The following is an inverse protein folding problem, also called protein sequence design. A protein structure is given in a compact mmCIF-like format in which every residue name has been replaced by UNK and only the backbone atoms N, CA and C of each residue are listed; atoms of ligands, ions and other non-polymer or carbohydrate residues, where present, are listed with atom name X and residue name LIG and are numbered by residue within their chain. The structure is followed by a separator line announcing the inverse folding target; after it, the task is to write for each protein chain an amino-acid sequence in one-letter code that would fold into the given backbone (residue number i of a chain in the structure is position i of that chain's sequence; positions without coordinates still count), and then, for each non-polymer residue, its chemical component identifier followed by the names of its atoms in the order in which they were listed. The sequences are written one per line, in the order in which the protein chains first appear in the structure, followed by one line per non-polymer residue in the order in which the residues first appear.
data_IF_683797993984
#
_entry.id   IF_683797993984
#
_cell.length_a   1.000
_cell.length_b   1.000
_cell.length_c   1.000
_cell.angle_alpha   90.00
_cell.angle_beta   90.00
_cell.angle_gamma   90.00
#
_symmetry.space_group_name_H-M   'P 1'
#
loop_
_entity.id
_entity.type
_entity.pdbx_description
1 polymer ?
#
# COMPACT_ATOMS: atom_id res chain seq x y z
N UNK A 1 -7.32 -8.16 60.12
CA UNK A 1 -7.01 -6.35 59.38
C UNK A 1 -6.30 -7.24 57.65
N UNK A 2 -6.65 -6.83 57.39
CA UNK A 2 -7.07 -6.74 55.41
C UNK A 2 -5.29 -6.15 55.13
N UNK A 3 -4.34 -7.41 54.86
CA UNK A 3 -3.70 -6.32 53.60
C UNK A 3 -2.76 -7.64 52.43
N UNK A 4 -3.82 -8.26 51.81
CA UNK A 4 -3.48 -7.54 50.02
C UNK A 4 -2.49 -8.15 49.33
N UNK A 5 -2.96 -9.17 48.71
CA UNK A 5 -1.97 -10.30 47.08
C UNK A 5 -1.93 -8.77 46.60
N UNK A 6 -0.69 -8.49 46.03
CA UNK A 6 -0.56 -7.54 44.68
C UNK A 6 -0.63 -8.80 43.50
N UNK A 7 -1.52 -8.71 42.60
CA UNK A 7 -1.40 -9.53 41.50
C UNK A 7 -0.53 -8.30 40.77
N UNK A 8 0.44 -9.37 40.26
CA UNK A 8 1.08 -9.33 39.00
C UNK A 8 0.29 -8.86 37.62
N UNK A 9 1.14 -7.77 37.16
CA UNK A 9 0.50 -6.88 36.11
C UNK A 9 0.90 -7.35 35.13
N UNK A 10 1.65 -8.51 34.37
CA UNK A 10 1.76 -8.66 33.56
C UNK A 10 0.99 -8.52 32.32
N UNK A 11 1.20 -7.76 31.28
CA UNK A 11 0.83 -7.44 30.40
C UNK A 11 0.16 -8.47 28.88
N UNK A 12 -0.83 -8.92 29.04
CA UNK A 12 -1.09 -9.53 27.37
C UNK A 12 -0.22 -9.22 26.32
N UNK A 13 0.37 -9.79 26.12
CA UNK A 13 1.49 -9.63 25.00
C UNK A 13 0.66 -10.51 24.08
N UNK A 14 -0.05 -9.98 22.85
CA UNK A 14 -0.45 -10.64 21.68
C UNK A 14 -1.45 -10.00 20.94
N UNK A 15 -0.86 -9.17 20.20
CA UNK A 15 -2.26 -8.69 19.03
C UNK A 15 -1.78 -9.96 18.05
N UNK A 16 -3.08 -10.29 18.37
CA UNK A 16 -3.38 -11.16 17.11
C UNK A 16 -4.25 -10.94 15.76
N UNK A 17 -3.40 -10.90 14.71
CA UNK A 17 -4.04 -10.27 13.71
C UNK A 17 -4.96 -11.11 12.80
N UNK A 18 -5.48 -12.05 13.39
CA UNK A 18 -6.19 -12.95 12.89
C UNK A 18 -8.23 -12.20 13.25
N UNK A 19 -8.23 -11.06 13.77
CA UNK A 19 -9.80 -10.44 13.13
C UNK A 19 -10.61 -10.50 11.80
N UNK A 20 -10.76 -11.80 11.77
CA UNK A 20 -12.50 -11.80 10.71
C UNK A 20 -12.42 -10.88 10.02
N UNK A 21 -11.82 -11.26 8.76
CA UNK A 21 -12.36 -10.42 7.97
C UNK A 21 -13.76 -10.92 7.34
N UNK A 22 -14.75 -10.10 7.25
CA UNK A 22 -15.93 -10.28 6.84
C UNK A 22 -15.78 -9.96 5.38
N UNK A 23 -15.44 -11.23 4.70
CA UNK A 23 -15.64 -10.50 2.58
C UNK A 23 -17.29 -10.10 2.66
N UNK A 24 -17.24 -9.11 2.66
CA UNK A 24 -18.50 -8.65 2.02
C UNK A 24 -18.27 -8.17 0.63
N UNK A 25 -18.62 -8.92 -0.09
CA UNK A 25 -18.31 -8.98 -1.85
C UNK A 25 -19.73 -9.06 -2.17
N UNK A 26 -20.07 -8.12 -2.56
CA UNK A 26 -21.51 -7.89 -3.29
C UNK A 26 -21.15 -8.49 -4.67
N UNK A 27 -21.35 -9.92 -4.41
CA UNK A 27 -21.77 -10.69 -5.84
C UNK A 27 -22.64 -10.42 -6.76
N UNK A 28 -22.67 -9.74 -7.24
CA UNK A 28 -23.58 -9.42 -8.41
C UNK A 28 -22.91 -9.59 -9.74
N UNK A 29 -23.58 -10.43 -10.40
CA UNK A 29 -22.72 -10.51 -12.01
C UNK A 29 -23.22 -9.20 -12.66
N UNK A 30 -22.40 -8.24 -12.68
CA UNK A 30 -22.71 -6.81 -13.32
C UNK A 30 -21.62 -6.59 -13.92
N UNK A 31 -22.19 -6.37 -15.39
CA UNK A 31 -21.66 -5.99 -16.67
C UNK A 31 -21.77 -4.32 -16.20
N UNK A 32 -20.23 -4.05 -15.86
CA UNK A 32 -20.24 -2.65 -15.94
C UNK A 32 -20.38 -2.40 -17.75
N UNK A 33 -21.55 -2.01 -18.21
CA UNK A 33 -22.17 -1.25 -19.11
C UNK A 33 -21.19 0.54 -18.90
N UNK A 34 -20.61 0.96 -19.36
CA UNK A 34 -20.31 2.35 -19.53
C UNK A 34 -21.29 3.48 -18.33
N UNK A 35 -21.43 3.28 -17.58
CA UNK A 35 -22.25 4.42 -16.59
C UNK A 35 -21.73 5.56 -17.14
N UNK A 36 -22.59 6.75 -18.20
CA UNK A 36 -22.52 7.78 -17.77
C UNK A 36 -22.58 8.33 -16.60
N UNK A 37 -21.62 9.44 -16.50
CA UNK A 37 -21.16 10.35 -15.00
C UNK A 37 -22.90 10.57 -14.77
N UNK A 38 -23.52 10.17 -13.41
CA UNK A 38 -24.52 11.19 -13.41
C UNK A 38 -24.16 12.22 -12.46
N UNK A 39 -25.44 13.29 -12.66
CA UNK A 39 -25.62 14.06 -12.05
C UNK A 39 -25.15 14.56 -10.63
N UNK A 40 -24.92 15.51 -10.00
CA UNK A 40 -23.70 15.57 -8.80
C UNK A 40 -24.34 14.99 -7.99
N UNK A 41 -25.63 15.30 -7.01
CA UNK A 41 -26.42 15.22 -5.82
C UNK A 41 -27.27 13.73 -5.96
N UNK A 42 -27.54 12.84 -6.31
CA UNK A 42 -28.72 11.85 -6.32
C UNK A 42 -28.13 10.11 -6.47
N UNK A 43 -26.78 10.04 -6.40
CA UNK A 43 -26.06 8.67 -6.75
C UNK A 43 -25.47 8.37 -5.84
N UNK A 44 -26.07 6.85 -5.24
CA UNK A 44 -24.47 6.42 -4.41
C UNK A 44 -23.34 6.20 -4.72
N UNK A 45 -22.48 6.91 -3.61
CA UNK A 45 -21.16 7.35 -3.60
C UNK A 45 -20.55 6.34 -4.65
N UNK A 46 -19.35 6.22 -5.46
CA UNK A 46 -18.60 5.34 -6.15
C UNK A 46 -18.01 4.56 -5.50
N UNK A 47 -18.21 3.19 -6.13
CA UNK A 47 -17.09 2.35 -5.10
C UNK A 47 -15.78 2.56 -4.82
N UNK A 48 -14.96 2.51 -3.68
CA UNK A 48 -13.54 2.67 -3.46
C UNK A 48 -12.44 2.89 -4.49
N UNK A 49 -12.37 1.41 -5.20
CA UNK A 49 -11.88 0.83 -6.13
C UNK A 49 -12.60 -0.30 -7.19
N UNK A 50 -12.29 -0.07 -8.46
CA UNK A 50 -13.73 -1.24 -9.44
C UNK A 50 -11.70 -1.71 -10.43
N UNK A 51 -12.31 -3.01 -10.07
CA UNK A 51 -11.22 -3.99 -10.60
C UNK A 51 -11.74 -4.47 -11.86
N UNK A 52 -11.26 -4.71 -13.30
CA UNK A 52 -11.76 -5.25 -14.53
C UNK A 52 -10.85 -6.07 -14.77
N UNK A 53 -11.67 -7.13 -15.51
CA UNK A 53 -11.10 -8.34 -16.23
C UNK A 53 -9.85 -8.00 -17.44
N UNK A 54 -10.57 -7.02 -18.26
CA UNK A 54 -9.90 -6.52 -19.75
C UNK A 54 -9.14 -5.17 -19.18
N UNK A 55 -8.12 -4.68 -20.32
CA UNK A 55 -7.63 -3.59 -20.17
C UNK A 55 -8.54 -2.31 -20.55
N UNK A 56 -8.69 -0.97 -19.82
CA UNK A 56 -9.35 -0.12 -21.08
C UNK A 56 -11.05 -0.10 -20.18
N UNK A 57 -10.81 -0.96 -18.96
CA UNK A 57 -11.77 -0.35 -17.96
C UNK A 57 -12.95 -1.56 -18.66
N UNK A 58 -12.58 -2.74 -19.42
CA UNK A 58 -13.85 -3.38 -19.92
C UNK A 58 -13.89 -4.71 -19.57
N UNK A 59 -15.21 -5.64 -19.85
CA UNK A 59 -15.26 -7.05 -19.21
C UNK A 59 -15.90 -7.06 -18.27
N UNK A 60 -15.76 -8.15 -17.48
CA UNK A 60 -16.17 -7.62 -16.03
C UNK A 60 -15.55 -7.29 -15.26
N UNK A 61 -16.49 -6.73 -14.32
CA UNK A 61 -16.14 -5.89 -12.86
C UNK A 61 -16.26 -6.21 -11.78
N UNK A 62 -15.73 -5.63 -10.84
CA UNK A 62 -15.70 -6.19 -9.14
C UNK A 62 -15.57 -4.94 -8.51
N UNK A 63 -16.21 -4.42 -8.25
CA UNK A 63 -16.39 -3.25 -6.97
C UNK A 63 -16.25 -3.86 -5.50
N UNK A 64 -15.11 -3.06 -4.73
CA UNK A 64 -14.36 -3.51 -3.96
C UNK A 64 -14.71 -1.99 -2.49
N UNK A 65 -15.25 -2.88 -1.59
CA UNK A 65 -15.65 -1.83 -0.82
C UNK A 65 -14.50 -1.66 0.87
N UNK A 66 -13.90 -3.25 0.54
CA UNK A 66 -12.81 -3.62 2.00
C UNK A 66 -11.25 -4.02 1.64
N UNK A 67 -11.10 -4.75 2.17
CA UNK A 67 -10.44 -5.76 1.57
C UNK A 67 -10.73 -7.04 1.00
N UNK A 68 -9.25 -7.66 0.21
CA UNK A 68 -10.01 -8.68 -0.54
C UNK A 68 -8.48 -9.37 -0.64
N UNK A 69 -8.46 -10.58 0.04
CA UNK A 69 -7.68 -11.35 0.22
C UNK A 69 -7.13 -12.24 -0.86
N UNK A 70 -8.31 -12.91 -1.54
CA UNK A 70 -8.09 -13.58 -2.81
C UNK A 70 -9.36 -13.01 -3.97
N UNK A 71 -8.64 -12.42 -5.11
CA UNK A 71 -9.12 -12.09 -5.83
C UNK A 71 -10.16 -13.31 -6.71
N UNK A 72 -9.53 -14.47 -7.43
CA UNK A 72 -10.16 -16.01 -7.59
C UNK A 72 -11.43 -16.16 -6.89
N UNK A 73 -11.38 -16.25 -5.62
CA UNK A 73 -12.64 -16.52 -4.95
C UNK A 73 -13.43 -15.38 -4.77
N UNK A 74 -13.35 -14.27 -5.47
CA UNK A 74 -14.72 -13.20 -5.91
C UNK A 74 -14.68 -13.47 -7.17
N UNK A 75 -14.00 -14.60 -7.72
CA UNK A 75 -14.53 -14.68 -9.39
C UNK A 75 -14.15 -13.94 -10.38
N UNK A 76 -12.75 -13.68 -10.12
CA UNK A 76 -11.64 -12.44 -10.55
C UNK A 76 -10.21 -13.28 -11.24
N UNK A 77 -10.18 -14.04 -12.50
CA UNK A 77 -9.39 -14.82 -12.61
C UNK A 77 -8.29 -14.04 -13.29
N UNK A 78 -8.13 -12.82 -13.56
CA UNK A 78 -6.95 -11.76 -14.66
C UNK A 78 -7.45 -10.45 -14.31
N UNK A 79 -6.47 -9.69 -13.50
CA UNK A 79 -7.04 -8.10 -13.77
C UNK A 79 -6.32 -7.45 -14.88
N UNK A 80 -7.20 -7.04 -15.73
CA UNK A 80 -6.69 -6.10 -16.43
C UNK A 80 -6.85 -4.54 -17.04
N UNK A 81 -7.48 -3.70 -15.84
CA UNK A 81 -7.47 -2.25 -15.41
C UNK A 81 -7.98 -2.08 -13.89
N UNK A 82 -7.62 -1.21 -13.52
CA UNK A 82 -8.15 -0.66 -12.23
C UNK A 82 -8.84 0.65 -12.55
N UNK A 83 -9.77 1.13 -11.76
CA UNK A 83 -9.95 2.37 -11.73
C UNK A 83 -10.14 2.56 -9.82
N UNK A 84 -9.56 3.39 -9.55
CA UNK A 84 -9.32 4.21 -8.06
C UNK A 84 -10.28 5.31 -8.08
N UNK A 85 -11.21 5.55 -7.16
CA UNK A 85 -12.34 6.40 -6.79
C UNK A 85 -11.81 7.30 -5.50
N UNK A 86 -11.55 6.16 -4.27
CA UNK A 86 -11.43 6.62 -3.15
C UNK A 86 -10.17 5.37 -2.94
N UNK A 87 -9.02 5.85 -2.61
CA UNK A 87 -7.63 5.41 -1.78
C UNK A 87 -6.91 5.74 -0.85
N UNK A 88 -5.63 5.42 -0.74
CA UNK A 88 -5.33 4.80 -1.51
C UNK A 88 -4.88 3.32 -1.24
N UNK A 89 -5.01 2.09 -2.22
CA UNK A 89 -4.45 0.34 -1.82
C UNK A 89 -3.73 0.20 -2.25
N UNK A 90 -3.37 -0.81 -1.73
CA UNK A 90 -2.16 -2.04 -2.01
C UNK A 90 -2.91 -3.07 -2.47
N UNK A 91 -2.33 -3.74 -3.64
CA UNK A 91 -2.32 -4.81 -4.57
C UNK A 91 -1.29 -5.60 -4.29
N UNK A 92 -1.82 -6.73 -4.13
CA UNK A 92 -0.20 -8.08 -4.03
C UNK A 92 -0.19 -9.02 -5.13
N UNK A 93 1.08 -9.10 -5.35
CA UNK A 93 1.19 -10.10 -6.63
C UNK A 93 0.20 -11.83 -6.19
N UNK A 94 0.28 -11.92 -5.15
CA UNK A 94 -0.12 -13.36 -4.39
C UNK A 94 -1.65 -12.98 -3.61
N UNK A 95 -2.36 -13.98 -3.49
CA UNK A 95 -3.21 -14.04 -2.51
C UNK A 95 -2.95 -13.68 -1.22
N UNK A 96 -3.34 -13.79 -0.03
CA UNK A 96 -3.21 -13.19 1.57
C UNK A 96 -2.22 -12.14 1.60
N UNK A 97 -2.36 -10.94 0.64
CA UNK A 97 -1.19 -10.08 0.41
C UNK A 97 0.39 -10.54 0.46
N UNK A 98 0.41 -11.53 -0.31
CA UNK A 98 2.11 -11.70 -0.72
C UNK A 98 2.28 -11.88 -1.69
N UNK A 99 4.16 -11.59 -2.16
CA UNK A 99 4.86 -11.61 -3.46
C UNK A 99 4.53 -9.96 -3.36
N UNK A 100 4.78 -9.36 -4.91
CA UNK A 100 5.17 -8.30 -5.36
C UNK A 100 3.96 -7.22 -4.80
N UNK A 101 4.28 -5.68 -4.33
CA UNK A 101 3.32 -4.59 -4.24
C UNK A 101 3.44 -4.05 -4.94
N UNK A 102 1.52 -3.11 -5.22
CA UNK A 102 1.50 -2.45 -6.03
C UNK A 102 0.89 -1.34 -5.40
N UNK A 103 1.27 -0.12 -5.27
CA UNK A 103 0.27 1.09 -4.70
C UNK A 103 -0.66 2.06 -5.87
N UNK A 104 -1.61 2.18 -5.39
CA UNK A 104 -2.84 2.74 -6.32
C UNK A 104 -3.43 3.77 -5.22
N UNK A 105 -3.08 5.01 -6.05
CA UNK A 105 -3.66 6.13 -5.56
C UNK A 105 -4.63 6.41 -6.40
N UNK A 106 -5.14 7.82 -6.21
CA UNK A 106 -6.40 8.04 -6.77
C UNK A 106 -6.82 8.18 -8.25
N UNK A 107 -6.92 7.78 -9.38
CA UNK A 107 -6.52 7.77 -10.61
C UNK A 107 -7.49 6.45 -11.54
N UNK A 108 -6.85 6.21 -12.82
CA UNK A 108 -7.02 5.64 -13.75
C UNK A 108 -6.11 4.73 -13.91
N UNK A 109 -5.92 3.17 -14.00
CA UNK A 109 -4.58 2.25 -14.30
C UNK A 109 -5.35 1.37 -15.75
N UNK A 110 -5.21 2.09 -16.79
CA UNK A 110 -5.54 1.24 -17.88
C UNK A 110 -5.26 -0.06 -18.28
N UNK A 111 -3.72 -0.66 -18.38
CA UNK A 111 -2.85 -1.75 -18.17
C UNK A 111 -2.17 -2.16 -17.39
N UNK A 112 -2.14 -3.21 -16.86
CA UNK A 112 -0.94 -3.85 -16.12
C UNK A 112 0.43 -3.00 -16.07
N UNK A 113 0.95 -2.44 -17.11
CA UNK A 113 1.95 -1.84 -17.35
C UNK A 113 2.24 -0.54 -16.77
N UNK A 114 0.45 -0.02 -16.09
CA UNK A 114 0.10 1.30 -15.73
C UNK A 114 0.67 1.43 -13.99
N UNK A 115 0.20 0.38 -13.76
CA UNK A 115 0.82 0.08 -12.01
C UNK A 115 1.67 -0.23 -11.48
N UNK A 116 2.97 -1.38 -12.68
CA UNK A 116 3.98 -2.06 -11.89
C UNK A 116 5.21 -1.19 -12.52
N UNK A 117 6.10 -0.59 -11.39
CA UNK A 117 7.29 -0.07 -11.65
C UNK A 117 8.32 -0.98 -11.84
N UNK A 118 8.25 -2.85 -11.94
CA UNK A 118 9.54 -3.65 -11.81
C UNK A 118 8.82 -3.75 -12.98
N UNK A 119 7.54 -4.03 -13.94
CA UNK A 119 7.50 -4.85 -14.85
C UNK A 119 7.61 -6.33 -15.07
N UNK A 120 7.88 -6.95 -13.93
CA UNK A 120 8.18 -8.35 -13.90
C UNK A 120 7.09 -9.06 -13.47
N UNK A 121 6.03 -8.56 -13.04
CA UNK A 121 4.62 -9.56 -12.83
C UNK A 121 3.63 -8.42 -12.80
N UNK A 122 2.53 -9.04 -13.60
CA UNK A 122 1.02 -8.36 -14.76
C UNK A 122 -0.07 -8.73 -13.36
N UNK A 123 0.56 -9.71 -12.48
CA UNK A 123 -0.93 -10.59 -12.09
C UNK A 123 -1.06 -9.90 -9.95
N UNK A 124 -2.46 -9.94 -9.87
CA UNK A 124 -2.79 -8.88 -8.95
C UNK A 124 -3.47 -10.35 -8.01
N UNK A 125 -3.32 -10.86 -7.00
CA UNK A 125 -3.96 -11.85 -6.02
C UNK A 125 -4.98 -11.15 -5.09
N UNK A 126 -4.24 -10.13 -4.13
CA UNK A 126 -5.01 -9.45 -3.52
C UNK A 126 -5.15 -8.08 -2.99
N UNK A 127 -5.94 -7.61 -2.16
CA UNK A 127 -6.20 -5.77 -2.47
C UNK A 127 -6.63 -5.43 -1.24
N UNK A 128 -6.12 -4.42 -0.49
CA UNK A 128 -6.44 -4.32 0.72
C UNK A 128 -6.27 -2.16 0.48
N UNK A 129 -7.06 -1.39 1.36
CA UNK A 129 -7.14 -0.49 2.17
C UNK A 129 -5.97 0.36 2.28
N UNK A 130 -4.85 1.12 1.96
CA UNK A 130 -4.12 1.65 3.24
C UNK A 130 -4.70 2.52 4.16
N UNK A 131 -3.93 2.37 5.32
CA UNK A 131 -4.39 3.64 6.12
C UNK A 131 -3.40 4.30 6.50
N UNK A 132 -3.76 5.90 5.70
CA UNK A 132 -3.18 7.19 5.72
C UNK A 132 -3.09 7.66 7.08
N UNK A 133 -2.39 7.61 7.95
CA UNK A 133 -2.22 8.47 8.63
C UNK A 133 -2.23 10.15 8.65
N UNK A 134 -3.23 11.08 9.07
CA UNK A 134 -3.49 12.46 8.61
C UNK A 134 -2.11 12.75 8.97
N UNK A 135 -1.85 14.20 8.39
CA UNK A 135 -1.04 15.22 9.17
C UNK A 135 -1.66 15.85 10.19
N UNK A 136 -2.58 16.20 10.58
CA UNK A 136 -3.50 16.40 11.71
C UNK A 136 -3.28 15.58 13.13
N UNK A 137 -3.19 14.54 12.79
CA UNK A 137 -2.40 13.13 13.97
C UNK A 137 -0.94 12.98 14.04
N UNK A 138 -0.25 13.67 13.34
CA UNK A 138 1.04 13.81 13.31
C UNK A 138 1.69 14.51 12.98
N UNK A 139 2.61 15.23 14.20
CA UNK A 139 3.27 16.61 13.95
C UNK A 139 4.34 16.49 12.85
N UNK A 140 4.69 15.08 12.85
CA UNK A 140 5.66 15.06 11.51
C UNK A 140 5.54 13.59 10.77
N UNK A 141 5.91 13.39 9.44
CA UNK A 141 6.29 11.84 8.99
C UNK A 141 7.62 11.79 9.18
N UNK A 142 7.89 10.32 9.78
CA UNK A 142 9.11 10.06 9.90
C UNK A 142 9.75 8.57 9.82
N UNK A 143 10.63 8.28 8.88
CA UNK A 143 11.14 7.13 8.56
C UNK A 143 13.19 7.18 8.78
N UNK A 144 13.50 5.96 9.35
CA UNK A 144 14.67 5.68 9.48
C UNK A 144 15.12 4.63 8.88
N UNK A 145 15.82 3.96 7.60
CA UNK A 145 16.21 3.23 6.78
C UNK A 145 17.70 3.03 7.33
N UNK A 146 18.20 1.40 7.73
CA UNK A 146 19.04 0.93 8.09
C UNK A 146 20.11 -0.07 7.28
N UNK A 147 21.06 0.01 7.58
CA UNK A 147 22.17 -1.14 6.67
C UNK A 147 22.06 -2.12 6.88
N UNK A 148 21.68 -2.43 8.30
CA UNK A 148 21.81 -4.29 9.39
C UNK A 148 20.15 -4.24 9.50
N UNK A 149 20.32 -5.59 9.42
CA UNK A 149 18.75 -6.22 10.45
C UNK A 149 18.79 -5.42 11.58
N UNK A 150 18.02 -5.05 12.76
CA UNK A 150 17.59 -4.98 13.66
C UNK A 150 18.24 -3.67 13.66
N UNK A 151 18.00 -2.56 13.36
CA UNK A 151 18.15 -0.94 13.08
C UNK A 151 19.86 -1.16 13.56
N UNK A 152 20.52 -1.52 13.20
CA UNK A 152 22.23 -1.14 13.12
C UNK A 152 22.60 -0.77 11.89
N UNK A 153 23.92 -0.58 11.87
CA UNK A 153 24.78 -0.13 11.00
C UNK A 153 24.96 1.59 10.49
N UNK A 154 24.63 2.26 9.21
CA UNK A 154 24.56 3.01 8.84
C UNK A 154 23.02 3.81 8.81
N UNK A 155 22.61 4.69 8.65
CA UNK A 155 21.00 4.99 8.87
C UNK A 155 21.20 6.28 7.88
N UNK A 156 19.91 6.39 7.41
CA UNK A 156 19.26 7.35 6.88
C UNK A 156 18.07 7.95 7.73
N UNK A 157 18.14 9.18 7.47
CA UNK A 157 16.91 9.40 8.20
C UNK A 157 15.72 10.15 7.71
N UNK A 158 14.67 10.31 6.80
CA UNK A 158 14.03 11.19 6.37
C UNK A 158 13.03 12.10 7.05
N UNK A 159 12.61 13.46 7.19
CA UNK A 159 11.52 13.74 7.75
C UNK A 159 11.02 14.69 7.03
N UNK A 160 9.76 14.47 6.66
CA UNK A 160 8.94 15.41 5.82
C UNK A 160 8.93 15.92 4.21
N UNK A 161 10.00 15.08 3.70
CA UNK A 161 10.63 14.74 2.73
C UNK A 161 10.33 13.65 1.74
N UNK A 162 10.09 13.66 0.16
CA UNK A 162 10.14 12.60 -0.63
C UNK A 162 11.51 12.31 -1.16
N UNK A 163 12.49 11.59 -0.93
CA UNK A 163 13.76 11.13 -1.93
C UNK A 163 13.78 10.67 -2.62
N UNK A 164 13.96 11.03 -3.97
CA UNK A 164 14.11 10.09 -5.04
C UNK A 164 14.97 9.38 -5.34
N UNK A 165 16.38 9.98 -5.01
CA UNK A 165 17.69 9.21 -4.55
C UNK A 165 18.72 9.33 -3.38
N UNK A 166 18.49 8.25 -2.74
CA UNK A 166 19.71 8.30 -1.10
C UNK A 166 21.09 7.99 -1.63
N UNK A 167 21.47 7.92 -2.96
CA UNK A 167 22.83 8.55 -3.36
C UNK A 167 23.10 10.14 -3.29
N UNK A 168 22.10 10.88 -3.85
CA UNK A 168 22.38 12.01 -3.41
C UNK A 168 22.47 12.96 -2.02
N UNK A 169 21.78 11.88 -1.55
CA UNK A 169 22.02 12.14 0.70
C UNK A 169 22.80 11.59 1.12
N UNK A 170 24.23 10.91 -0.03
CA UNK A 170 25.37 10.09 0.90
C UNK A 170 25.17 8.78 0.90
N UNK A 171 23.92 8.27 1.16
CA UNK A 171 23.43 7.04 1.32
C UNK A 171 23.92 5.77 0.17
N UNK A 172 24.64 5.10 0.16
CA UNK A 172 24.64 3.90 -1.16
C UNK A 172 24.66 2.56 -0.36
N UNK A 173 23.92 2.61 1.00
CA UNK A 173 24.36 1.21 1.15
C UNK A 173 22.76 0.22 0.86
N UNK A 174 22.97 -1.23 1.33
CA UNK A 174 21.58 -2.13 1.52
C UNK A 174 20.80 -1.17 2.69
N UNK A 175 19.33 -1.77 2.77
CA UNK A 175 18.14 -1.58 3.50
C UNK A 175 17.71 -2.91 3.83
N UNK A 176 18.47 -3.46 5.49
CA UNK A 176 18.17 -4.78 5.93
C UNK A 176 17.28 -4.05 6.82
N UNK A 177 16.70 -3.01 7.63
CA UNK A 177 15.53 -2.35 9.01
C UNK A 177 15.31 -1.27 8.25
N UNK A 178 14.20 -1.20 8.72
CA UNK A 178 13.39 0.48 8.74
C UNK A 178 12.32 0.18 10.20
N UNK A 179 12.49 1.75 10.54
CA UNK A 179 11.84 2.22 11.30
C UNK A 179 10.90 3.57 10.91
N UNK A 180 9.63 3.12 11.25
CA UNK A 180 8.86 4.20 10.41
C UNK A 180 7.85 4.92 12.22
N UNK A 181 8.64 5.46 12.35
CA UNK A 181 7.96 6.63 13.76
C UNK A 181 6.73 6.74 12.85
N UNK A 182 6.54 7.44 11.87
CA UNK A 182 5.28 8.23 11.62
C UNK A 182 4.93 8.23 10.30
N UNK A 183 3.97 8.49 10.14
CA UNK A 183 3.47 8.72 7.83
C UNK A 183 3.16 7.16 7.89
N UNK A 184 3.08 7.27 6.21
CA UNK A 184 3.09 6.09 5.75
C UNK A 184 3.93 6.19 4.17
N UNK A 185 4.68 5.45 4.03
CA UNK A 185 5.97 5.75 2.95
C UNK A 185 5.79 4.56 2.35
N UNK A 186 6.67 4.75 0.99
CA UNK A 186 6.17 3.67 -0.21
C UNK A 186 8.54 3.81 -0.65
N UNK A 187 8.94 2.92 -0.53
CA UNK A 187 10.23 2.77 -0.62
C UNK A 187 10.21 1.84 -2.16
N UNK A 188 11.41 2.20 -2.99
CA UNK A 188 11.62 1.78 -4.28
C UNK A 188 12.82 1.65 -3.99
N UNK A 189 13.10 -0.19 -5.03
CA UNK A 189 14.47 -0.50 -5.55
C UNK A 189 15.25 0.38 -5.93
N UNK A 190 15.18 1.29 -7.12
CA UNK A 190 16.05 2.38 -7.57
C UNK A 190 15.78 3.92 -7.61
N UNK A 191 16.57 4.69 -8.30
CA UNK A 191 16.13 5.92 -8.12
C UNK A 191 14.80 5.85 -8.84
N UNK A 192 14.46 7.24 -8.57
CA UNK A 192 12.95 8.04 -9.26
C UNK A 192 12.13 6.94 -9.08
N UNK A 193 11.72 6.37 -7.71
CA UNK A 193 10.45 5.59 -7.44
C UNK A 193 10.30 4.34 -8.80
N UNK A 194 11.80 3.53 -8.61
CA UNK A 194 11.57 2.69 -9.83
C UNK A 194 11.76 1.23 -9.46
N UNK A 195 11.30 0.03 -9.97
CA UNK A 195 11.50 -1.43 -9.30
C UNK A 195 10.54 -1.21 -8.69
N UNK A 196 10.84 -2.49 -8.14
CA UNK A 196 9.85 -3.28 -6.83
C UNK A 196 9.06 -2.18 -5.71
N UNK A 197 8.35 -2.52 -5.30
CA UNK A 197 7.88 -1.21 -4.63
C UNK A 197 7.41 -1.98 -3.15
N UNK A 198 7.39 -1.40 -1.88
CA UNK A 198 7.49 -1.69 -0.68
C UNK A 198 7.06 -0.66 0.35
N UNK A 199 5.45 -1.02 1.09
CA UNK A 199 4.79 -0.03 1.80
C UNK A 199 5.22 -0.37 2.76
N UNK A 200 5.46 0.59 3.69
CA UNK A 200 6.03 1.16 5.09
C UNK A 200 4.82 1.78 5.87
N UNK A 201 4.47 1.11 6.64
CA UNK A 201 3.41 1.88 7.52
C UNK A 201 4.12 2.02 8.91
N UNK A 202 3.21 2.29 9.87
CA UNK A 202 4.10 2.87 11.42
C UNK A 202 4.16 1.50 12.04
N UNK A 203 5.51 1.48 12.28
CA UNK A 203 6.20 -0.10 12.92
C UNK A 203 7.33 0.09 13.01
N UNK A 204 8.62 -1.02 13.57
CA UNK A 204 9.19 -1.45 13.29
C UNK A 204 9.59 -2.80 12.68
N UNK A 205 10.59 -2.78 11.34
CA UNK A 205 10.27 -3.49 10.24
C UNK A 205 11.94 -4.46 10.76
N UNK A 206 12.39 -5.43 11.57
CA UNK A 206 13.87 -5.66 11.42
C UNK A 206 14.71 -6.48 10.92
N UNK A 207 13.87 -7.05 9.72
CA UNK A 207 14.72 -7.67 8.83
C UNK A 207 13.78 -7.23 7.77
N UNK A 208 14.62 -7.03 6.46
CA UNK A 208 13.83 -7.05 4.90
C UNK A 208 12.61 -7.58 4.43
N UNK A 209 12.74 -9.15 4.97
CA UNK A 209 11.71 -9.89 4.89
C UNK A 209 10.20 -9.62 5.51
N UNK A 210 10.53 -8.63 7.01
CA UNK A 210 9.37 -8.13 6.74
C UNK A 210 8.85 -7.15 6.37
N UNK A 211 9.06 -6.27 5.08
CA UNK A 211 8.47 -5.53 4.17
C UNK A 211 8.67 -6.18 2.65
N UNK A 212 8.76 -7.48 2.85
CA UNK A 212 8.36 -8.46 1.42
C UNK A 212 10.23 -8.16 0.58
N UNK A 213 10.91 -7.60 0.84
CA UNK A 213 11.97 -7.40 -0.18
C UNK A 213 12.30 -9.19 -0.40
N UNK A 214 13.08 -9.31 -1.22
CA UNK A 214 13.77 -10.54 -2.06
C UNK A 214 15.27 -10.02 -1.94
N UNK A 215 15.72 -8.63 -1.60
CA UNK A 215 16.80 -7.83 -2.33
C UNK A 215 16.75 -6.89 -1.36
N UNK A 216 17.61 -6.42 0.00
CA UNK A 216 17.91 -4.95 0.54
C UNK A 216 18.33 -4.39 0.00
N UNK A 217 17.33 -4.07 -1.17
CA UNK A 217 17.45 -2.38 -1.66
C UNK A 217 16.68 -1.98 -2.43
N UNK A 218 16.64 -0.36 -1.36
CA UNK A 218 15.60 0.12 -1.96
C UNK A 218 16.89 1.71 -1.45
N UNK A 219 16.79 2.47 -2.93
CA UNK A 219 17.11 3.74 -3.10
C UNK A 219 16.41 4.90 -3.40
N UNK A 220 15.50 5.08 -3.30
CA UNK A 220 14.65 5.89 -3.21
C UNK A 220 12.93 5.71 -2.39
N UNK A 221 12.50 6.59 -1.33
CA UNK A 221 11.32 6.33 -0.49
C UNK A 221 10.52 7.68 -1.19
N UNK A 222 8.97 7.76 -1.24
CA UNK A 222 8.06 9.02 -1.03
C UNK A 222 7.19 8.67 -0.10
N UNK A 223 6.55 9.56 0.75
CA UNK A 223 5.18 9.64 1.04
C UNK A 223 4.21 9.52 0.28
N UNK A 224 3.30 8.38 1.07
CA UNK A 224 2.13 8.52 0.53
C UNK A 224 0.64 9.63 1.44
N UNK A 225 0.58 10.45 0.47
CA UNK A 225 -0.07 11.86 0.87
C UNK A 225 -1.53 11.13 0.32
N UNK A 226 -2.57 11.48 0.79
CA UNK A 226 -4.04 11.37 0.66
C UNK A 226 -4.18 12.75 0.11
N UNK A 227 -5.36 12.25 -1.29
CA UNK A 227 -5.25 13.34 -2.29
C UNK A 227 -6.51 14.16 -2.15
N UNK A 228 -7.30 13.66 -1.25
CA UNK A 228 -8.44 14.27 -0.46
C UNK A 228 -8.27 15.54 0.07
N UNK A 229 -6.69 15.43 1.08
CA UNK A 229 -6.12 16.99 1.47
C UNK A 229 -4.78 17.41 0.70
N UNK A 230 -4.44 16.69 -0.74
CA UNK A 230 -3.10 17.30 -1.08
C UNK A 230 -3.44 17.36 -2.38
N UNK A 231 -3.84 18.40 -3.01
CA UNK A 231 -4.22 18.25 -4.63
C UNK A 231 -3.26 17.90 -5.52
N UNK A 232 -2.37 18.07 -4.73
CA UNK A 232 -0.75 17.95 -5.97
C UNK A 232 -0.17 16.33 -5.71
N UNK A 233 -0.21 15.26 -6.13
CA UNK A 233 -0.17 14.25 -6.15
C UNK A 233 0.56 13.18 -7.07
N UNK A 234 -0.34 13.62 -8.24
CA UNK A 234 -0.33 12.74 -9.13
C UNK A 234 1.78 12.34 -9.74
N UNK A 235 2.17 11.12 -9.21
CA UNK A 235 3.20 10.84 -10.32
C UNK A 235 3.43 10.48 -11.27
N UNK A 236 2.85 11.73 -11.98
CA UNK A 236 3.27 11.51 -13.60
C UNK A 236 4.32 10.55 -14.60
N UNK A 237 4.61 9.37 -14.63
CA UNK A 237 5.31 8.73 -15.24
C UNK A 237 5.58 9.73 -16.56
N UNK A 238 6.88 10.10 -17.07
CA UNK A 238 7.42 11.19 -17.46
C UNK A 238 7.55 10.17 -18.74
N UNK A 239 7.08 10.59 -19.77
CA UNK A 239 7.05 9.87 -20.97
C UNK A 239 8.66 9.64 -22.03
#
# INVERSE_FOLDING_TARGET
MWEGESPDLTLPSSWDPETSFVNSVTSGRQSCSSRRVPSPHSGPDPPPIVVFEQENFQGRCHELNSACSNLKEAGMEKVGSILVHSGPWVGYEQANCKGEQFVFEKGEYPRWDSWTNSRKSDTIGALRPIKVVRVLDSQEHKIVLYENPSFTGKKIEIIDDDVPSFHAHGYQEKVSSVRVQSGTWVGYQYPGYRGYQYLFEKGDYKDSSEFGAQHPQIQSVRRIRDMQWHQRGAFHPTN
#
